data_IF_727310078949
#
_entry.id   IF_727310078949
#
_cell.length_a   1.000
_cell.length_b   1.000
_cell.length_c   1.000
_cell.angle_alpha   90.00
_cell.angle_beta   90.00
_cell.angle_gamma   90.00
#
_symmetry.space_group_name_H-M   'P 1'
#
loop_
_entity.id
_entity.type
_entity.pdbx_description
1 polymer ?
#
# COMPACT_ATOMS: atom_id res chain seq x y z
N UNK A 1 38.72 -5.41 -75.98
CA UNK A 1 38.77 -7.24 -75.34
C UNK A 1 37.76 -6.85 -74.23
N UNK A 2 36.86 -7.55 -73.96
CA UNK A 2 35.70 -8.12 -72.84
C UNK A 2 35.34 -6.59 -71.95
N UNK A 3 34.34 -5.81 -71.80
CA UNK A 3 33.33 -5.98 -71.21
C UNK A 3 33.06 -6.30 -70.26
N UNK A 4 32.57 -6.12 -69.42
CA UNK A 4 31.00 -6.39 -68.59
C UNK A 4 29.48 -5.50 -68.07
N UNK A 5 29.12 -5.00 -68.56
CA UNK A 5 28.06 -4.25 -68.27
C UNK A 5 27.15 -5.12 -67.10
N UNK A 6 27.23 -4.49 -65.60
CA UNK A 6 26.23 -4.81 -64.65
C UNK A 6 25.54 -3.95 -64.28
N UNK A 7 24.21 -4.32 -64.96
CA UNK A 7 22.60 -3.89 -64.91
C UNK A 7 22.49 -4.34 -62.99
N UNK A 8 22.26 -2.84 -62.33
CA UNK A 8 21.98 -2.81 -61.24
C UNK A 8 19.85 -2.98 -61.41
N UNK A 9 19.18 -3.34 -61.44
CA UNK A 9 17.85 -3.37 -61.02
C UNK A 9 17.54 -2.22 -60.02
N UNK A 10 16.35 -1.58 -60.11
CA UNK A 10 16.05 -0.43 -59.22
C UNK A 10 15.85 -0.89 -57.59
N UNK A 11 15.75 -0.20 -56.58
CA UNK A 11 15.24 -0.37 -55.71
C UNK A 11 14.18 0.46 -55.65
N UNK A 12 12.58 0.03 -55.42
CA UNK A 12 11.90 0.77 -55.40
C UNK A 12 11.71 0.96 -53.76
N UNK A 13 12.07 2.25 -53.62
CA UNK A 13 11.56 2.88 -52.09
C UNK A 13 9.91 2.69 -51.85
N UNK A 14 9.79 1.50 -51.29
CA UNK A 14 8.24 1.80 -50.64
C UNK A 14 7.69 2.78 -50.13
N UNK A 15 6.86 3.75 -50.25
CA UNK A 15 6.63 5.16 -49.37
C UNK A 15 6.05 4.72 -48.34
N UNK A 16 6.32 4.38 -47.27
CA UNK A 16 5.24 3.92 -45.96
C UNK A 16 4.65 5.64 -45.70
N UNK A 17 3.34 5.66 -46.20
CA UNK A 17 2.29 6.34 -45.86
C UNK A 17 2.23 6.35 -44.16
N UNK A 18 2.40 7.30 -43.23
CA UNK A 18 2.41 7.59 -41.96
C UNK A 18 1.23 7.63 -41.91
N UNK A 19 0.32 6.52 -41.50
CA UNK A 19 -0.68 5.87 -40.64
C UNK A 19 -1.70 6.84 -39.95
N UNK A 20 -2.50 7.93 -40.60
CA UNK A 20 -3.56 8.98 -39.76
C UNK A 20 -3.86 8.19 -38.17
N UNK A 21 -3.12 7.76 -37.18
CA UNK A 21 -3.25 7.73 -36.04
C UNK A 21 -4.68 8.05 -35.96
N UNK A 22 -6.05 8.18 -35.44
CA UNK A 22 -6.74 8.80 -35.03
C UNK A 22 -6.34 9.68 -33.34
N UNK A 23 -5.80 10.64 -33.29
CA UNK A 23 -5.53 11.68 -32.34
C UNK A 23 -6.81 11.53 -31.49
N UNK A 24 -7.78 12.16 -32.23
CA UNK A 24 -9.31 12.42 -31.70
C UNK A 24 -9.91 11.18 -30.51
N UNK A 25 -9.62 9.81 -30.93
CA UNK A 25 -9.98 8.63 -29.95
C UNK A 25 -8.85 8.96 -28.67
N UNK A 26 -7.61 8.80 -28.82
CA UNK A 26 -6.63 8.59 -28.04
C UNK A 26 -6.73 10.03 -26.82
N UNK A 27 -7.20 11.55 -27.48
CA UNK A 27 -7.75 12.62 -26.59
C UNK A 27 -8.79 12.23 -25.81
N UNK A 28 -9.82 11.75 -26.38
CA UNK A 28 -11.15 11.61 -25.28
C UNK A 28 -10.75 10.42 -23.81
N UNK A 29 -10.08 9.32 -24.69
CA UNK A 29 -9.76 8.42 -23.41
C UNK A 29 -8.50 9.03 -22.70
N UNK A 30 -7.87 10.26 -22.85
CA UNK A 30 -7.15 10.67 -22.23
C UNK A 30 -8.01 11.63 -21.27
N UNK A 31 -9.02 12.61 -21.52
CA UNK A 31 -9.87 12.88 -20.29
C UNK A 31 -10.68 12.64 -19.55
N UNK A 32 -11.38 11.21 -20.68
CA UNK A 32 -11.71 10.47 -19.65
C UNK A 32 -11.09 10.11 -18.02
N UNK A 33 -10.24 9.42 -18.72
CA UNK A 33 -9.46 9.23 -17.54
C UNK A 33 -8.68 9.65 -16.54
N UNK A 34 -8.82 10.98 -17.29
CA UNK A 34 -8.61 12.22 -16.14
C UNK A 34 -9.31 12.78 -15.52
N UNK A 35 -10.52 12.70 -15.79
CA UNK A 35 -12.02 12.73 -15.67
C UNK A 35 -12.69 12.07 -14.55
N UNK A 36 -12.28 10.58 -14.81
CA UNK A 36 -12.37 9.63 -13.66
C UNK A 36 -11.16 9.87 -12.63
N UNK A 37 -9.88 10.10 -12.63
CA UNK A 37 -8.63 10.10 -11.41
C UNK A 37 -9.35 11.02 -10.68
N UNK A 38 -9.88 12.60 -11.18
CA UNK A 38 -10.40 13.87 -10.46
C UNK A 38 -11.38 13.41 -9.50
N UNK A 39 -12.42 12.86 -10.19
CA UNK A 39 -13.66 12.29 -9.29
C UNK A 39 -13.09 11.02 -7.84
N UNK A 40 -12.43 10.16 -8.76
CA UNK A 40 -11.74 9.18 -7.67
C UNK A 40 -10.78 10.31 -6.48
N UNK A 41 -9.81 10.97 -7.01
CA UNK A 41 -8.91 11.97 -6.09
C UNK A 41 -10.34 12.77 -4.57
N UNK A 42 -11.10 13.43 -5.41
CA UNK A 42 -12.36 13.78 -4.79
C UNK A 42 -13.29 13.15 -3.88
N UNK A 43 -13.57 11.81 -4.43
CA UNK A 43 -14.40 10.35 -3.29
C UNK A 43 -13.54 10.47 -1.88
N UNK A 44 -12.67 10.32 -2.47
CA UNK A 44 -11.11 9.34 -1.43
C UNK A 44 -11.21 10.76 -0.25
N UNK A 45 -11.69 11.70 -0.24
CA UNK A 45 -11.54 12.79 0.49
C UNK A 45 -12.06 12.32 2.21
N UNK A 46 -11.96 12.39 3.44
CA UNK A 46 -11.90 11.76 4.46
C UNK A 46 -11.66 13.05 5.68
N UNK A 47 -12.40 13.74 6.47
CA UNK A 47 -12.01 14.82 7.53
C UNK A 47 -11.49 13.59 8.34
N UNK A 48 -10.28 14.59 8.85
CA UNK A 48 -9.64 13.47 10.08
C UNK A 48 -10.06 14.15 11.24
N UNK A 49 -10.93 13.82 12.44
CA UNK A 49 -11.15 14.49 13.34
C UNK A 49 -10.15 15.01 14.54
N UNK A 50 -8.92 13.73 14.33
CA UNK A 50 -7.60 14.44 14.91
C UNK A 50 -7.10 15.46 14.76
N UNK A 51 -6.87 15.86 13.31
CA UNK A 51 -5.95 16.60 13.05
C UNK A 51 -6.66 18.11 12.35
N UNK A 52 -7.89 17.38 12.56
CA UNK A 52 -8.66 18.72 12.10
C UNK A 52 -8.69 18.88 10.29
N UNK A 53 -7.91 18.29 9.89
CA UNK A 53 -7.54 18.10 7.96
C UNK A 53 -8.32 17.66 7.53
N UNK A 54 -8.57 17.76 6.51
CA UNK A 54 -9.26 16.85 5.17
C UNK A 54 -8.14 15.93 4.80
N UNK A 55 -8.44 14.67 4.36
CA UNK A 55 -7.34 13.74 4.23
C UNK A 55 -7.82 13.11 2.49
N UNK A 56 -6.39 12.94 1.56
CA UNK A 56 -7.24 12.08 0.94
C UNK A 56 -6.88 10.74 0.87
N UNK A 57 -7.60 9.70 1.37
CA UNK A 57 -7.12 8.34 1.62
C UNK A 57 -7.83 7.51 0.70
N UNK A 58 -6.78 6.69 -0.05
CA UNK A 58 -6.90 6.03 -1.09
C UNK A 58 -7.44 4.57 -1.15
N UNK A 59 -7.77 4.21 0.45
CA UNK A 59 -8.07 2.90 0.82
C UNK A 59 -9.15 2.84 2.10
N UNK A 60 -10.04 2.53 2.57
CA UNK A 60 -11.09 2.76 3.41
C UNK A 60 -10.75 1.91 4.42
N UNK A 61 -11.24 2.79 6.03
CA UNK A 61 -10.73 2.05 7.40
C UNK A 61 -10.90 0.32 6.97
N UNK A 62 -12.10 -0.23 6.63
CA UNK A 62 -12.38 -1.40 6.60
C UNK A 62 -11.25 -2.12 5.54
N UNK A 63 -10.77 -1.61 4.82
CA UNK A 63 -9.81 -1.93 3.75
C UNK A 63 -8.39 -1.72 4.38
N UNK A 64 -8.13 -0.84 5.42
CA UNK A 64 -7.28 -1.25 6.07
C UNK A 64 -6.81 -2.20 7.40
N UNK A 65 -7.91 -2.56 7.71
CA UNK A 65 -8.55 -3.68 9.17
C UNK A 65 -8.08 -4.86 8.18
N UNK A 66 -8.91 -4.82 6.85
CA UNK A 66 -8.71 -6.35 6.39
C UNK A 66 -7.19 -6.36 5.79
N UNK A 67 -6.69 -6.01 5.47
CA UNK A 67 -4.85 -5.52 5.27
C UNK A 67 -3.75 -6.38 6.00
N UNK A 68 -4.21 -5.22 6.95
CA UNK A 68 -3.72 -5.75 8.68
C UNK A 68 -3.79 -7.37 8.90
N UNK A 69 -5.29 -7.20 9.13
CA UNK A 69 -5.43 -8.88 9.94
C UNK A 69 -4.83 -10.08 8.13
N UNK A 70 -4.97 -9.91 7.07
CA UNK A 70 -4.36 -10.83 5.97
C UNK A 70 -2.96 -10.70 6.16
N UNK A 71 -2.18 -9.58 6.83
CA UNK A 71 -0.72 -9.60 6.95
C UNK A 71 -0.32 -10.43 8.31
N UNK A 72 -1.38 -10.41 8.86
CA UNK A 72 -0.78 -10.52 10.64
C UNK A 72 -0.29 -12.05 11.00
N UNK A 73 -0.61 -13.50 9.99
CA UNK A 73 -0.06 -14.37 10.24
C UNK A 73 1.48 -14.43 9.59
N UNK A 74 1.70 -14.08 8.68
CA UNK A 74 3.17 -13.61 8.17
C UNK A 74 3.76 -13.03 9.28
N UNK A 75 3.44 -11.91 9.85
CA UNK A 75 4.31 -11.03 10.38
C UNK A 75 4.47 -12.22 12.05
N UNK A 76 3.40 -12.92 12.70
CA UNK A 76 3.81 -13.52 13.33
C UNK A 76 5.01 -14.40 13.18
N UNK A 77 4.91 -14.95 12.18
CA UNK A 77 5.72 -16.49 12.08
C UNK A 77 7.06 -15.41 11.76
N UNK A 78 7.34 -14.62 10.78
CA UNK A 78 8.62 -13.77 10.84
C UNK A 78 9.57 -13.68 12.36
N UNK A 79 8.68 -13.73 13.26
CA UNK A 79 9.38 -12.82 14.92
C UNK A 79 9.11 -13.98 15.49
N UNK A 80 9.24 -15.33 14.97
CA UNK A 80 9.00 -16.58 16.16
C UNK A 80 8.12 -17.02 16.37
N UNK A 81 7.00 -16.24 16.25
CA UNK A 81 5.61 -16.62 17.04
C UNK A 81 5.27 -15.70 17.92
N UNK A 82 3.57 -15.87 18.57
CA UNK A 82 3.39 -15.09 19.81
C UNK A 82 4.31 -15.52 20.92
N UNK A 83 4.22 -15.21 21.89
CA UNK A 83 4.76 -14.95 22.67
C UNK A 83 4.18 -15.99 24.10
N UNK A 84 4.73 -17.00 24.50
CA UNK A 84 3.63 -18.32 24.90
C UNK A 84 2.89 -17.82 26.25
N UNK A 85 3.64 -16.82 26.80
CA UNK A 85 3.39 -16.49 28.55
C UNK A 85 2.01 -15.72 28.54
N UNK A 86 0.48 -16.40 28.84
CA UNK A 86 -0.39 -15.93 29.00
C UNK A 86 -0.77 -13.94 29.61
N UNK A 87 0.28 -14.19 30.62
CA UNK A 87 0.45 -12.86 31.43
C UNK A 87 1.22 -12.33 30.81
N UNK A 88 2.00 -12.56 29.91
CA UNK A 88 2.77 -11.47 29.79
C UNK A 88 1.85 -10.64 28.56
N UNK A 89 1.47 -11.42 27.57
CA UNK A 89 0.49 -11.11 26.64
C UNK A 89 -0.58 -10.04 26.97
N UNK A 90 -1.05 -10.81 28.26
CA UNK A 90 -2.25 -9.94 28.86
C UNK A 90 -1.51 -8.62 29.53
N UNK A 91 -0.49 -8.76 30.32
CA UNK A 91 0.18 -7.21 30.35
C UNK A 91 0.30 -6.01 28.96
N UNK A 92 0.65 -6.99 28.53
CA UNK A 92 1.31 -5.67 26.83
C UNK A 92 0.10 -5.53 26.28
N UNK A 93 -0.74 -5.81 26.41
CA UNK A 93 -2.47 -5.70 26.04
C UNK A 93 -2.85 -4.67 27.18
N UNK A 94 -2.92 -4.60 28.16
CA UNK A 94 -3.61 -4.10 29.18
C UNK A 94 -2.76 -2.46 29.30
N UNK A 95 -1.25 -2.54 29.18
CA UNK A 95 -0.55 -1.23 29.11
C UNK A 95 -0.95 -0.55 27.53
N UNK A 96 -1.20 -1.39 26.55
CA UNK A 96 -1.85 -0.96 24.96
C UNK A 96 -2.84 -0.02 25.53
N UNK A 97 -4.35 -0.83 25.90
CA UNK A 97 -5.20 -0.45 26.00
C UNK A 97 -5.23 0.98 26.74
N UNK A 98 -4.57 1.32 27.84
CA UNK A 98 -3.92 2.46 28.85
C UNK A 98 -3.77 3.61 27.75
N UNK A 99 -2.85 3.03 26.88
CA UNK A 99 -2.45 4.18 25.98
C UNK A 99 -3.57 5.03 25.33
N UNK A 100 -3.90 3.63 24.62
CA UNK A 100 -5.35 4.27 23.47
C UNK A 100 -6.33 5.17 24.08
N UNK A 101 -6.95 4.41 25.07
CA UNK A 101 -7.87 4.91 26.44
C UNK A 101 -7.11 6.37 26.57
N UNK A 102 -5.85 7.22 26.67
CA UNK A 102 -5.03 8.31 27.37
C UNK A 102 -4.50 9.27 26.25
N UNK A 103 -5.14 8.38 24.72
CA UNK A 103 -4.43 9.40 23.59
C UNK A 103 -5.24 9.48 22.80
N UNK A 104 -5.08 10.49 21.58
CA UNK A 104 -5.73 10.37 20.62
C UNK A 104 -6.72 9.08 19.61
N UNK A 105 -5.80 8.60 20.11
CA UNK A 105 -6.23 7.11 19.17
C UNK A 105 -7.04 6.46 19.64
N UNK A 106 -7.83 6.66 20.45
CA UNK A 106 -9.58 6.49 21.05
C UNK A 106 -10.42 7.05 19.81
N UNK A 107 -9.82 7.81 19.18
CA UNK A 107 -11.23 8.94 18.41
C UNK A 107 -10.80 8.02 16.82
N UNK A 108 -10.06 7.26 16.96
CA UNK A 108 -9.82 6.44 15.37
C UNK A 108 -10.78 5.40 15.17
N UNK A 109 -11.45 4.91 13.61
CA UNK A 109 -12.47 4.08 13.97
C UNK A 109 -11.67 2.20 13.65
N UNK A 110 -10.53 2.56 14.32
CA UNK A 110 -9.51 1.52 14.42
C UNK A 110 -9.42 0.67 15.95
N UNK A 111 -9.98 -0.88 16.37
CA UNK A 111 -9.76 -2.01 17.33
C UNK A 111 -8.35 -1.84 17.21
N UNK A 112 -7.73 -1.48 18.57
CA UNK A 112 -6.30 -1.56 18.45
C UNK A 112 -6.01 -3.13 19.49
N UNK A 113 -5.62 -3.74 18.78
CA UNK A 113 -4.83 -5.24 19.66
C UNK A 113 -3.43 -5.03 19.77
N UNK A 114 -2.48 -5.72 20.53
CA UNK A 114 -1.55 -5.49 21.45
C UNK A 114 -0.92 -7.08 21.36
N UNK A 115 0.04 -7.43 20.72
CA UNK A 115 0.78 -8.81 20.59
C UNK A 115 2.11 -8.35 20.78
N UNK A 116 2.59 -9.59 22.14
CA UNK A 116 3.61 -9.93 22.13
C UNK A 116 4.38 -10.98 20.94
N UNK A 117 5.30 -10.76 20.79
CA UNK A 117 6.31 -11.76 19.94
C UNK A 117 7.64 -12.43 20.69
N UNK A 118 7.35 -13.48 20.22
CA UNK A 118 8.53 -14.21 21.03
C UNK A 118 10.06 -14.37 20.62
N UNK A 119 10.39 -12.99 19.65
CA UNK A 119 11.71 -13.10 19.11
C UNK A 119 12.64 -12.36 20.61
N UNK A 120 13.78 -12.71 20.86
CA UNK A 120 14.38 -12.19 22.16
C UNK A 120 15.75 -11.33 21.28
N UNK A 121 16.42 -11.18 19.97
CA UNK A 121 17.18 -10.76 19.24
C UNK A 121 16.85 -9.74 19.22
N UNK A 122 15.51 -9.52 17.94
CA UNK A 122 15.48 -8.05 17.30
C UNK A 122 14.59 -7.44 18.11
N UNK A 123 14.80 -6.20 18.88
CA UNK A 123 14.18 -4.84 19.75
C UNK A 123 13.65 -4.28 18.83
N UNK A 124 12.30 -4.26 19.24
CA UNK A 124 11.11 -3.89 17.68
C UNK A 124 9.89 -3.96 17.94
N UNK A 125 9.22 -2.61 18.24
CA UNK A 125 7.72 -2.34 17.99
C UNK A 125 7.43 -1.82 16.60
N UNK A 126 6.34 -2.57 15.57
CA UNK A 126 5.33 -2.20 14.82
C UNK A 126 3.99 -2.06 14.76
N UNK A 127 3.28 -0.92 13.92
CA UNK A 127 1.88 -1.62 13.77
C UNK A 127 1.71 -2.18 12.35
N UNK A 128 0.78 -2.79 11.93
CA UNK A 128 -0.37 -2.93 10.86
C UNK A 128 -1.71 -2.46 10.42
N UNK A 129 -1.75 -1.74 9.13
CA UNK A 129 -2.74 -1.31 9.27
C UNK A 129 -4.06 -1.62 9.88
N UNK A 130 -5.05 -0.59 10.32
CA UNK A 130 -6.06 -1.58 10.99
C UNK A 130 -6.17 -1.38 12.21
N UNK A 131 -5.01 -1.76 13.52
CA UNK A 131 -4.47 -1.17 14.19
C UNK A 131 -3.92 -2.59 15.69
N UNK A 132 -3.66 -3.46 14.50
CA UNK A 132 -2.52 -4.60 14.72
C UNK A 132 -1.49 -4.01 15.17
N UNK A 133 -1.10 -4.04 16.74
CA UNK A 133 0.31 -3.59 17.80
C UNK A 133 0.93 -4.38 17.45
N UNK A 134 2.50 -4.78 17.34
CA UNK A 134 3.41 -5.96 18.14
C UNK A 134 4.58 -5.13 18.58
N UNK A 135 5.25 -5.92 19.40
CA UNK A 135 6.14 -5.61 20.33
C UNK A 135 7.32 -7.01 20.43
N UNK A 136 8.44 -7.04 20.49
CA UNK A 136 9.10 -8.26 20.43
C UNK A 136 9.53 -7.92 22.03
N UNK A 137 9.93 -9.26 22.44
CA UNK A 137 10.27 -9.80 23.58
C UNK A 137 11.67 -9.18 24.32
N UNK A 138 12.30 -8.71 23.03
CA UNK A 138 13.61 -7.94 23.09
C UNK A 138 13.60 -6.75 23.58
N UNK A 139 12.33 -6.26 23.26
CA UNK A 139 12.16 -4.42 23.75
C UNK A 139 12.05 -4.41 25.11
N UNK A 140 11.61 -5.50 25.21
CA UNK A 140 10.45 -5.37 26.89
C UNK A 140 11.74 -6.84 27.99
N UNK A 141 12.80 -6.90 27.25
CA UNK A 141 13.98 -7.74 28.70
C UNK A 141 14.70 -6.56 29.17
#
# INVERSE_FOLDING_TARGET
MSIFGGNQPGQQGGGRTPSRRNVGGGILIALFLAGFAICKYYSSSQYNEVTGVTQHISITAEQEVALGLNSFPAMVEQYGGLHPDAEAQKLVKSVGQKIVQNSDARQTPYQYDFHLLADPNVVNAFALPGGQVFITTALIS
#
